data_IF_974640912571
#
_entry.id   IF_974640912571
#
_cell.length_a   1.000
_cell.length_b   1.000
_cell.length_c   1.000
_cell.angle_alpha   90.00
_cell.angle_beta   90.00
_cell.angle_gamma   90.00
#
_symmetry.space_group_name_H-M   'P 1'
#
loop_
_entity.id
_entity.type
_entity.pdbx_description
1 polymer ?
#
# COMPACT_ATOMS: atom_id res chain seq x y z
N UNK A 1 25.62 -20.75 0.60
CA UNK A 1 25.38 -19.92 0.32
C UNK A 1 24.39 -19.23 0.84
N UNK A 2 25.08 -18.77 1.62
CA UNK A 2 23.56 -18.02 2.61
C UNK A 2 23.05 -16.63 2.15
N UNK A 3 23.72 -15.85 1.28
CA UNK A 3 23.35 -14.65 0.71
C UNK A 3 22.02 -15.26 0.13
N UNK A 4 22.19 -15.81 -0.98
CA UNK A 4 21.01 -16.54 -1.96
C UNK A 4 19.73 -16.83 -0.98
N UNK A 5 20.00 -17.71 0.20
CA UNK A 5 18.89 -17.87 0.84
C UNK A 5 18.21 -16.61 1.44
N UNK A 6 19.24 -16.14 2.27
CA UNK A 6 18.79 -14.70 2.71
C UNK A 6 17.93 -14.19 1.80
N UNK A 7 17.96 -13.60 1.13
CA UNK A 7 18.19 -12.96 -0.48
C UNK A 7 16.35 -13.39 -1.09
N UNK A 8 16.28 -14.90 -1.20
CA UNK A 8 15.30 -15.40 -1.32
C UNK A 8 13.91 -15.29 -0.27
N UNK A 9 14.13 -15.82 0.77
CA UNK A 9 13.40 -15.37 2.29
C UNK A 9 13.40 -13.87 2.45
N UNK A 10 13.72 -12.72 2.22
CA UNK A 10 13.77 -11.64 1.81
C UNK A 10 12.42 -11.08 1.15
N UNK A 11 12.59 -11.71 -0.50
CA UNK A 11 11.61 -11.46 -1.18
C UNK A 11 10.44 -12.57 -0.88
N UNK A 12 10.44 -13.66 -0.06
CA UNK A 12 9.11 -14.15 0.45
C UNK A 12 8.27 -13.17 1.41
N UNK A 13 9.69 -12.43 2.37
CA UNK A 13 8.87 -11.96 3.47
C UNK A 13 8.04 -10.43 2.76
N UNK A 14 8.88 -10.35 2.07
CA UNK A 14 8.28 -8.96 1.23
C UNK A 14 7.22 -9.17 0.57
N UNK A 15 6.50 -10.17 -0.08
CA UNK A 15 5.58 -10.94 -0.68
C UNK A 15 4.41 -10.60 0.39
N UNK A 16 4.97 -11.60 1.76
CA UNK A 16 3.69 -11.42 2.55
C UNK A 16 3.22 -10.34 3.00
N UNK A 17 4.16 -9.21 2.88
CA UNK A 17 4.06 -7.69 3.74
C UNK A 17 3.08 -7.10 2.87
N UNK A 18 3.22 -7.25 1.57
CA UNK A 18 2.63 -6.99 0.41
C UNK A 18 1.05 -7.41 0.30
N UNK A 19 1.03 -8.63 0.77
CA UNK A 19 -0.56 -9.37 1.13
C UNK A 19 -1.04 -8.83 2.14
N UNK A 20 -0.32 -8.63 3.24
CA UNK A 20 -1.00 -7.52 4.26
C UNK A 20 -1.22 -6.17 3.71
N UNK A 21 -0.53 -5.75 3.17
CA UNK A 21 -0.73 -4.34 2.63
C UNK A 21 -2.13 -4.23 2.11
N UNK A 22 -1.94 -5.26 0.82
CA UNK A 22 -3.55 -5.37 0.35
C UNK A 22 -4.69 -5.45 1.06
N UNK A 23 -4.86 -6.41 1.99
CA UNK A 23 -5.77 -6.81 3.05
C UNK A 23 -6.03 -5.50 3.83
N UNK A 24 -4.64 -4.69 4.48
CA UNK A 24 -4.95 -3.09 5.16
C UNK A 24 -5.71 -2.12 4.53
N UNK A 25 -5.84 -1.85 3.33
CA UNK A 25 -6.20 -1.21 2.29
C UNK A 25 -7.79 -1.93 2.20
N UNK A 26 -7.78 -2.98 1.63
CA UNK A 26 -9.35 -3.67 1.91
C UNK A 26 -9.90 -3.44 3.31
N UNK A 27 -9.60 -3.48 4.30
CA UNK A 27 -10.52 -3.32 5.79
C UNK A 27 -10.20 -1.91 6.37
N UNK A 28 -9.33 -1.16 5.31
CA UNK A 28 -9.05 0.32 5.88
C UNK A 28 -8.44 0.58 7.07
N UNK A 29 -7.52 -0.36 6.87
CA UNK A 29 -6.82 -0.24 8.62
C UNK A 29 -5.29 0.33 8.13
N UNK A 30 -5.36 1.97 8.28
CA UNK A 30 -4.45 2.79 8.13
C UNK A 30 -2.94 2.42 8.47
N UNK A 31 -3.35 2.45 10.00
CA UNK A 31 -2.19 2.37 10.98
C UNK A 31 -1.25 0.74 10.41
N UNK A 32 -2.31 -0.44 9.95
CA UNK A 32 -2.11 -1.99 9.59
C UNK A 32 -1.00 -1.42 8.14
N UNK A 33 -1.52 -0.65 7.28
CA UNK A 33 -0.86 -0.12 6.08
C UNK A 33 0.56 0.67 6.20
N UNK A 34 0.66 1.60 7.30
CA UNK A 34 1.63 2.40 7.40
C UNK A 34 3.07 1.62 8.16
N UNK A 35 2.53 0.54 8.65
CA UNK A 35 3.22 -0.57 9.44
C UNK A 35 4.31 -1.84 8.25
N UNK A 36 3.01 -1.78 7.64
CA UNK A 36 3.40 -2.80 6.05
C UNK A 36 4.69 -2.11 5.44
N UNK A 37 4.05 -0.71 4.86
CA UNK A 37 5.03 0.16 4.19
C UNK A 37 6.46 0.37 4.99
N UNK A 38 6.69 0.65 6.41
CA UNK A 38 7.94 0.88 6.46
C UNK A 38 8.25 -0.82 7.08
N UNK A 39 8.00 -1.98 7.03
CA UNK A 39 8.85 -3.05 7.32
C UNK A 39 9.27 -3.38 5.38
N UNK A 40 8.43 -3.52 4.06
CA UNK A 40 8.65 -3.29 2.73
C UNK A 40 10.18 -2.18 2.23
N UNK A 41 10.00 -0.88 3.33
CA UNK A 41 11.67 -0.23 2.91
C UNK A 41 12.45 -0.66 3.38
N UNK A 42 12.16 -1.28 4.57
CA UNK A 42 13.57 -2.02 5.43
C UNK A 42 13.95 -3.55 4.69
N UNK A 43 13.20 -4.03 4.31
CA UNK A 43 13.13 -5.48 3.26
C UNK A 43 14.21 -4.82 1.80
N UNK A 44 13.42 -3.94 1.21
CA UNK A 44 13.96 -2.93 0.01
C UNK A 44 15.23 -2.66 -0.02
N UNK A 45 16.02 -2.42 1.62
CA UNK A 45 17.38 -1.54 1.72
C UNK A 45 18.06 -3.14 1.92
N UNK A 46 17.85 -4.13 3.10
CA UNK A 46 18.56 -5.62 3.11
C UNK A 46 18.67 -6.38 1.26
N UNK A 47 17.45 -6.27 0.75
CA UNK A 47 17.63 -7.16 -0.68
C UNK A 47 18.72 -6.20 -1.31
N UNK A 48 19.06 -5.05 -1.59
CA UNK A 48 20.14 -4.28 -1.98
C UNK A 48 21.29 -4.55 -2.07
N UNK A 49 21.63 -4.74 -0.17
CA UNK A 49 22.83 -5.42 0.46
C UNK A 49 22.99 -6.51 -0.31
N UNK A 50 21.73 -7.46 0.19
CA UNK A 50 21.91 -8.98 -0.24
C UNK A 50 22.27 -9.11 -1.33
N UNK A 51 21.67 -8.68 -2.48
CA UNK A 51 21.52 -8.67 -4.18
C UNK A 51 23.47 -8.51 -4.24
N UNK A 52 24.06 -7.93 -3.67
CA UNK A 52 25.49 -7.55 -4.09
C UNK A 52 26.27 -8.95 -3.44
N UNK A 53 26.27 -9.13 -2.44
CA UNK A 53 27.12 -10.31 -1.29
C UNK A 53 26.52 -11.45 -2.42
N UNK A 54 24.88 -11.85 -2.70
CA UNK A 54 25.17 -13.13 -3.32
C UNK A 54 25.81 -13.14 -4.67
N UNK A 55 26.04 -12.10 -5.69
CA UNK A 55 26.42 -11.84 -7.07
C UNK A 55 28.17 -12.22 -6.29
N UNK A 56 28.42 -11.56 -5.34
CA UNK A 56 30.17 -12.19 -4.62
C UNK A 56 30.17 -13.45 -4.73
N UNK A 57 29.13 -14.10 -3.66
CA UNK A 57 29.11 -15.70 -3.93
C UNK A 57 29.39 -16.89 -5.23
N UNK A 58 28.04 -16.38 -5.71
CA UNK A 58 27.88 -16.96 -7.61
C UNK A 58 29.50 -16.85 -8.07
N UNK A 59 30.44 -15.74 -8.19
CA UNK A 59 31.32 -15.32 -8.85
C UNK A 59 32.20 -16.14 -8.31
N UNK A 60 32.59 -16.18 -6.81
CA UNK A 60 33.92 -17.13 -6.26
C UNK A 60 33.42 -18.75 -6.18
N UNK A 61 32.33 -19.05 -6.42
CA UNK A 61 31.28 -20.33 -6.43
C UNK A 61 31.54 -20.67 -8.14
N UNK A 62 32.37 -19.49 -9.19
CA UNK A 62 31.90 -19.96 -10.30
C UNK A 62 30.52 -20.14 -11.30
N UNK A 63 29.78 -19.71 -10.49
CA UNK A 63 28.29 -19.64 -10.71
C UNK A 63 27.66 -18.92 -12.31
N UNK A 64 27.56 -18.89 -12.69
CA UNK A 64 26.66 -18.18 -13.50
C UNK A 64 25.60 -17.10 -13.07
N UNK A 65 26.36 -15.73 -12.74
CA UNK A 65 25.44 -14.45 -12.00
C UNK A 65 24.05 -14.55 -13.01
N UNK A 66 24.29 -14.37 -14.10
CA UNK A 66 23.07 -13.97 -15.28
C UNK A 66 21.56 -15.50 -14.98
N UNK A 67 22.07 -16.18 -15.17
CA UNK A 67 21.46 -17.62 -15.23
C UNK A 67 20.67 -17.46 -13.81
N UNK A 68 21.81 -17.18 -12.54
CA UNK A 68 21.40 -16.99 -10.91
C UNK A 68 20.01 -15.78 -10.87
N UNK A 69 19.93 -14.44 -11.43
CA UNK A 69 19.52 -13.71 -12.06
C UNK A 69 17.78 -13.62 -12.62
N UNK A 70 18.27 -14.51 -13.15
CA UNK A 70 16.66 -14.98 -14.04
C UNK A 70 15.76 -15.73 -13.22
N UNK A 71 16.60 -16.83 -12.10
CA UNK A 71 15.74 -17.63 -11.04
C UNK A 71 14.47 -16.58 -10.55
N UNK A 72 15.65 -15.55 -10.09
CA UNK A 72 14.95 -14.39 -8.59
C UNK A 72 14.39 -13.54 -9.75
N UNK A 73 14.12 -13.23 -10.81
CA UNK A 73 13.56 -12.67 -11.83
C UNK A 73 12.13 -12.58 -11.94
N UNK A 74 11.47 -14.25 -11.52
CA UNK A 74 10.08 -14.28 -11.29
C UNK A 74 9.57 -13.90 -9.91
N UNK A 75 10.38 -13.74 -9.13
CA UNK A 75 9.87 -13.28 -7.64
C UNK A 75 9.36 -11.91 -7.92
N UNK A 76 10.59 -11.04 -8.55
CA UNK A 76 10.60 -9.95 -8.31
C UNK A 76 9.30 -9.59 -9.72
N UNK A 77 9.41 -10.18 -10.68
CA UNK A 77 7.96 -9.96 -11.72
C UNK A 77 6.67 -9.73 -11.06
N UNK A 78 7.13 -11.05 -9.72
CA UNK A 78 5.88 -11.47 -8.71
C UNK A 78 5.27 -9.89 -8.25
N UNK A 79 6.23 -9.82 -7.14
CA UNK A 79 6.27 -8.35 -6.56
C UNK A 79 6.21 -7.06 -6.81
N UNK A 80 6.02 -6.43 -8.43
CA UNK A 80 5.71 -5.48 -9.07
C UNK A 80 4.75 -5.93 -9.72
N UNK A 81 3.97 -6.73 -10.00
CA UNK A 81 2.85 -6.98 -9.97
C UNK A 81 1.52 -6.90 -8.62
N UNK A 82 2.22 -7.46 -7.89
CA UNK A 82 1.49 -7.35 -6.30
C UNK A 82 1.44 -5.76 -5.89
N UNK A 83 2.73 -5.14 -6.35
CA UNK A 83 2.62 -3.67 -6.00
C UNK A 83 1.78 -2.64 -7.02
N UNK A 84 1.28 -2.97 -8.13
CA UNK A 84 0.73 -2.43 -9.02
C UNK A 84 -0.57 -2.27 -8.48
N UNK A 85 -1.06 -4.03 -8.36
CA UNK A 85 -2.43 -3.81 -7.65
C UNK A 85 -2.84 -3.09 -5.53
N UNK A 86 -1.70 -3.19 -5.47
CA UNK A 86 -2.01 -2.54 -4.22
C UNK A 86 -2.07 -1.23 -4.46
N UNK A 87 -1.04 -0.47 -5.27
CA UNK A 87 -1.22 0.93 -5.99
C UNK A 87 -3.21 0.89 -6.47
N UNK A 88 -3.19 -0.04 -7.19
CA UNK A 88 -4.63 0.99 -7.30
C UNK A 88 -5.57 0.23 -6.64
N UNK A 89 -5.54 -0.85 -5.25
CA UNK A 89 -6.21 -0.53 -4.52
C UNK A 89 -6.16 0.70 -3.25
N UNK A 90 -5.13 0.75 -3.45
CA UNK A 90 -5.24 2.53 -2.77
C UNK A 90 -5.36 3.67 -3.31
N UNK A 91 -5.37 4.25 -4.96
CA UNK A 91 -6.32 4.89 -5.41
C UNK A 91 -7.48 4.70 -5.58
N UNK A 92 -8.21 3.55 -5.75
CA UNK A 92 -9.40 3.73 -5.44
C UNK A 92 -10.37 4.22 -3.94
N UNK A 93 -9.40 3.58 -2.98
CA UNK A 93 -9.55 3.60 -1.88
C UNK A 93 -10.12 5.34 -1.52
N UNK A 94 -8.59 6.25 -1.74
CA UNK A 94 -8.76 7.56 -1.78
C UNK A 94 -10.04 8.24 -2.84
N UNK A 95 -10.14 7.78 -4.18
CA UNK A 95 -10.93 7.99 -4.95
C UNK A 95 -12.63 7.87 -4.03
N UNK A 96 -12.60 6.88 -3.39
CA UNK A 96 -13.84 6.22 -2.64
C UNK A 96 -13.94 7.65 -1.67
N UNK A 97 -12.63 7.79 -0.58
CA UNK A 97 -12.60 8.97 0.27
C UNK A 97 -13.25 10.50 0.06
N UNK A 98 -12.90 10.69 -1.36
CA UNK A 98 -12.98 11.96 -2.02
C UNK A 98 -14.51 11.69 -2.19
N UNK A 99 -14.61 11.17 -2.81
CA UNK A 99 -16.72 10.92 -3.00
C UNK A 99 -17.34 11.60 -1.86
N UNK A 100 -17.17 10.22 -0.85
CA UNK A 100 -17.72 10.24 0.30
C UNK A 100 -17.33 11.73 1.15
N UNK A 101 -16.46 12.49 1.19
CA UNK A 101 -16.42 13.84 1.51
C UNK A 101 -16.59 15.03 0.79
N UNK A 102 -17.09 14.38 -0.63
CA UNK A 102 -18.05 15.83 -1.30
C UNK A 102 -19.72 15.57 -0.98
N UNK A 103 -19.74 14.00 -0.74
CA UNK A 103 -21.24 14.06 -0.63
C UNK A 103 -21.97 14.26 0.75
N UNK A 104 -20.48 14.37 1.42
CA UNK A 104 -21.03 14.75 3.18
C UNK A 104 -20.76 16.55 2.90
N UNK A 105 -19.95 16.83 2.06
CA UNK A 105 -20.13 18.20 1.41
C UNK A 105 -21.47 18.99 0.95
N UNK A 106 -21.86 18.33 0.02
CA UNK A 106 -23.29 18.47 -0.39
C UNK A 106 -24.31 18.11 0.64
N UNK A 107 -24.46 16.90 1.31
CA UNK A 107 -25.42 17.25 2.39
C UNK A 107 -25.23 18.16 3.45
N UNK A 108 -24.27 18.34 3.88
CA UNK A 108 -24.15 19.76 4.66
C UNK A 108 -24.64 21.02 3.95
N UNK A 109 -24.15 21.39 2.92
CA UNK A 109 -25.10 22.49 2.22
C UNK A 109 -26.22 22.14 2.12
N UNK A 110 -26.60 21.11 2.22
CA UNK A 110 -28.43 20.94 1.66
C UNK A 110 -28.98 20.92 3.22
N UNK A 111 -28.21 20.33 4.13
CA UNK A 111 -28.66 20.82 5.49
C UNK A 111 -28.74 22.53 5.97
N UNK A 112 -27.47 22.61 6.02
CA UNK A 112 -27.60 24.57 6.02
C UNK A 112 -28.95 25.01 5.17
N UNK A 113 -29.08 24.76 4.24
CA UNK A 113 -29.95 25.65 3.60
C UNK A 113 -31.51 24.86 4.02
N UNK A 114 -32.00 24.00 3.95
CA UNK A 114 -32.81 23.53 5.13
C UNK A 114 -33.06 23.93 6.60
N UNK A 115 -31.55 24.11 7.09
CA UNK A 115 -32.11 24.97 8.70
C UNK A 115 -32.45 26.44 8.44
N UNK A 116 -31.42 27.19 7.11
CA UNK A 116 -32.08 28.66 6.94
C UNK A 116 -33.71 29.07 6.82
N UNK A 117 -34.54 27.64 5.95
CA UNK A 117 -35.25 27.51 5.59
C UNK A 117 -36.41 27.27 6.79
N UNK A 118 -35.83 26.52 7.79
CA UNK A 118 -36.64 25.92 9.21
C UNK A 118 -36.72 26.94 10.85
N UNK A 119 -34.91 27.67 10.12
CA UNK A 119 -34.61 28.55 11.07
C UNK A 119 -35.87 29.85 10.80
N UNK A 120 -36.14 30.57 9.81
CA UNK A 120 -36.77 31.10 9.39
C UNK A 120 -38.19 31.28 9.27
N UNK A 121 -38.91 29.85 9.82
CA UNK A 121 -40.07 29.31 9.97
C UNK A 121 -40.02 29.52 11.30
N UNK A 122 -39.42 29.05 11.87
CA UNK A 122 -39.50 28.39 13.73
C UNK A 122 -39.00 29.92 14.05
N UNK A 123 -38.31 30.52 13.39
CA UNK A 123 -37.96 32.40 14.18
C UNK A 123 -39.45 33.12 14.49
N UNK A 124 -40.11 32.83 12.86
CA UNK A 124 -41.39 33.53 13.23
C UNK A 124 -42.43 33.26 13.74
N UNK A 125 -42.20 32.02 14.26
CA UNK A 125 -43.27 31.31 15.54
C UNK A 125 -42.74 31.19 16.41
N UNK A 126 -41.24 31.37 16.87
CA UNK A 126 -40.38 31.78 18.56
C UNK A 126 -41.08 33.36 18.75
N UNK A 127 -41.29 34.66 17.75
CA UNK A 127 -41.30 35.60 17.96
C UNK A 127 -42.42 35.95 18.27
N UNK A 128 -43.37 34.94 17.89
CA UNK A 128 -44.98 35.15 18.34
C UNK A 128 -45.19 34.29 20.21
#
# INVERSE_FOLDING_TARGET
MNAENELLNAYRDWHRLARAEAKAIRTRNWDLLADCQLAITDFQTLIGRLTIEARKEWERAGLNAVEKERHIQVFIQSLIELTRQNQALLQSAKDEAALKLEELGQAGKNIRRLQRSYGHAVGLVHVT
#
